data_IF_187933611090
#
_entry.id   IF_187933611090
#
_cell.length_a   1.000
_cell.length_b   1.000
_cell.length_c   1.000
_cell.angle_alpha   90.00
_cell.angle_beta   90.00
_cell.angle_gamma   90.00
#
_symmetry.space_group_name_H-M   'P 1'
#
loop_
_entity.id
_entity.type
_entity.pdbx_description
1 polymer ?
#
# COMPACT_ATOMS: atom_id res chain seq x y z
N UNK A 1 -15.28 5.46 -11.91
CA UNK A 1 -14.39 5.38 -11.36
C UNK A 1 -13.26 6.01 -12.00
N UNK A 2 -13.08 6.24 -13.35
CA UNK A 2 -11.85 7.10 -13.90
C UNK A 2 -11.84 8.40 -12.98
N UNK A 3 -13.18 8.88 -12.91
CA UNK A 3 -13.02 10.32 -11.81
C UNK A 3 -12.57 10.10 -10.83
N UNK A 4 -12.72 9.01 -9.51
CA UNK A 4 -12.44 8.61 -8.90
C UNK A 4 -11.12 8.98 -8.57
N UNK A 5 -10.18 8.00 -9.38
CA UNK A 5 -8.88 8.13 -9.62
C UNK A 5 -8.24 9.90 -9.32
N UNK A 6 -9.19 10.46 -10.57
CA UNK A 6 -8.32 11.98 -11.15
C UNK A 6 -8.75 12.50 -10.00
N UNK A 7 -9.56 12.56 -8.98
CA UNK A 7 -10.20 13.06 -7.76
C UNK A 7 -8.78 12.88 -6.44
N UNK A 8 -8.54 11.38 -6.61
CA UNK A 8 -7.12 11.45 -5.87
C UNK A 8 -6.45 11.50 -6.19
N UNK A 9 -5.58 11.95 -7.38
CA UNK A 9 -4.54 12.64 -8.19
C UNK A 9 -4.83 14.09 -7.07
N UNK A 10 -5.75 14.85 -8.01
CA UNK A 10 -5.21 16.31 -7.56
C UNK A 10 -5.49 16.43 -6.18
N UNK A 11 -6.26 15.46 -5.32
CA UNK A 11 -6.18 16.05 -3.70
C UNK A 11 -4.81 15.63 -3.05
N UNK A 12 -3.96 15.12 -3.61
CA UNK A 12 -2.56 14.10 -2.89
C UNK A 12 -1.47 15.55 -3.51
N UNK A 13 -1.83 15.83 -5.22
CA UNK A 13 -1.25 16.51 -5.76
C UNK A 13 0.22 15.73 -6.69
N UNK A 14 0.23 16.31 -7.99
CA UNK A 14 0.98 15.32 -8.72
C UNK A 14 2.49 15.27 -8.47
N UNK A 15 2.61 16.25 -7.27
CA UNK A 15 4.42 16.48 -6.96
C UNK A 15 4.44 15.26 -6.04
N UNK A 16 3.24 14.76 -5.13
CA UNK A 16 3.33 13.56 -4.56
C UNK A 16 3.17 12.18 -5.37
N UNK A 17 2.72 11.84 -6.76
CA UNK A 17 3.30 11.02 -7.40
C UNK A 17 4.14 10.44 -7.84
N UNK A 18 4.34 9.05 -7.94
CA UNK A 18 5.80 8.59 -9.04
C UNK A 18 5.26 7.53 -9.33
N UNK A 19 6.46 7.25 -10.50
CA UNK A 19 6.46 5.78 -10.81
C UNK A 19 7.23 4.77 -9.71
N UNK A 20 6.58 3.56 -9.24
CA UNK A 20 7.33 2.86 -8.21
C UNK A 20 8.54 2.35 -8.32
N UNK A 21 9.30 2.35 -7.29
CA UNK A 21 10.91 2.36 -7.62
C UNK A 21 11.53 0.96 -6.70
N UNK A 22 12.11 0.80 -6.50
CA UNK A 22 12.91 -0.25 -6.00
C UNK A 22 13.27 0.91 -4.39
N UNK A 23 13.60 0.46 -3.31
CA UNK A 23 13.72 0.87 -2.24
C UNK A 23 14.34 0.00 -1.29
N UNK A 24 15.56 0.09 -1.10
CA UNK A 24 16.34 -0.39 0.06
C UNK A 24 16.82 -2.11 -0.17
N UNK A 25 17.12 -1.87 -1.76
CA UNK A 25 17.10 -3.10 -2.89
C UNK A 25 16.17 -4.02 -3.12
N UNK A 26 14.95 -3.20 -2.26
CA UNK A 26 13.41 -4.44 -2.51
C UNK A 26 13.04 -3.70 -3.56
N UNK A 27 12.43 -4.58 -4.58
CA UNK A 27 11.35 -3.90 -5.64
C UNK A 27 10.03 -4.33 -5.86
N UNK A 28 8.73 -3.99 -6.39
CA UNK A 28 7.68 -4.43 -6.76
C UNK A 28 7.30 -4.67 -8.43
N UNK A 29 7.13 -5.91 -9.05
CA UNK A 29 7.25 -6.21 -10.31
C UNK A 29 5.66 -5.68 -10.81
N UNK A 30 5.85 -4.30 -11.06
CA UNK A 30 4.95 -3.51 -11.91
C UNK A 30 4.06 -3.86 -13.03
N UNK A 31 4.62 -5.28 -13.85
CA UNK A 31 4.05 -5.57 -15.05
C UNK A 31 3.05 -5.80 -15.47
N UNK A 32 1.98 -6.84 -14.79
CA UNK A 32 0.92 -7.11 -14.29
C UNK A 32 0.24 -6.12 -13.77
N UNK A 33 0.26 -5.27 -13.44
CA UNK A 33 -0.33 -4.42 -12.10
C UNK A 33 -2.16 -3.95 -12.78
N UNK A 34 -2.90 -3.82 -12.34
CA UNK A 34 -3.88 -3.38 -13.07
C UNK A 34 -3.81 -1.53 -13.19
N UNK A 35 -4.34 -1.08 -14.46
CA UNK A 35 -4.54 -0.29 -14.96
C UNK A 35 -5.85 0.48 -15.25
N UNK A 36 -6.29 1.57 -15.17
CA UNK A 36 -5.19 2.80 -14.39
C UNK A 36 -5.58 3.06 -13.02
N UNK A 37 -3.96 3.62 -12.71
CA UNK A 37 -3.85 3.64 -11.53
C UNK A 37 -3.63 4.66 -10.88
N UNK A 38 -3.14 5.36 -9.83
CA UNK A 38 -2.62 6.11 -9.11
C UNK A 38 -1.07 5.26 -7.74
N UNK A 39 -0.09 6.14 -8.10
CA UNK A 39 1.52 5.44 -7.24
C UNK A 39 1.23 6.85 -6.17
N UNK A 40 1.35 6.63 -4.63
CA UNK A 40 1.65 7.56 -4.15
C UNK A 40 3.04 7.47 -3.53
N UNK A 41 3.87 8.56 -3.77
CA UNK A 41 4.91 8.00 -2.72
C UNK A 41 4.58 8.66 -1.25
N UNK A 42 4.79 7.74 -0.10
CA UNK A 42 4.33 8.09 0.59
C UNK A 42 5.72 9.02 1.69
N UNK A 43 6.97 8.90 1.25
CA UNK A 43 7.94 9.58 1.67
C UNK A 43 7.99 11.44 1.25
N UNK A 44 7.00 11.55 0.38
CA UNK A 44 6.84 12.96 -0.39
C UNK A 44 4.89 13.23 0.33
N UNK A 45 4.20 12.30 -0.08
CA UNK A 45 3.28 12.48 0.72
C UNK A 45 2.68 13.00 2.18
N UNK A 46 3.41 12.10 2.87
CA UNK A 46 3.51 12.10 4.64
C UNK A 46 3.61 14.01 4.79
N UNK A 47 4.27 14.36 5.02
CA UNK A 47 4.87 15.65 5.04
C UNK A 47 4.35 16.79 4.44
N UNK A 48 3.70 16.61 3.27
CA UNK A 48 2.82 17.06 2.30
C UNK A 48 1.76 17.62 3.24
N UNK A 49 0.94 16.29 3.63
CA UNK A 49 -0.46 17.03 4.49
C UNK A 49 -0.29 16.54 5.64
N UNK A 50 1.16 17.51 6.25
CA UNK A 50 0.82 17.01 7.78
C UNK A 50 0.86 16.02 8.80
N UNK A 51 1.44 14.74 7.77
CA UNK A 51 0.97 13.62 8.87
C UNK A 51 2.66 13.47 8.88
N UNK A 52 3.34 13.28 10.69
CA UNK A 52 4.67 13.03 10.89
C UNK A 52 4.17 11.47 11.38
N UNK A 53 5.78 11.09 11.41
CA UNK A 53 6.33 9.14 11.73
C UNK A 53 6.44 8.61 11.04
N UNK A 54 5.92 7.15 11.32
CA UNK A 54 6.38 5.78 10.64
C UNK A 54 5.16 5.70 9.31
N UNK A 55 5.77 5.29 8.29
CA UNK A 55 5.01 5.60 7.40
C UNK A 55 5.17 3.89 6.02
N UNK A 56 4.43 3.97 5.28
CA UNK A 56 4.64 2.74 4.31
C UNK A 56 5.45 2.92 3.06
N UNK A 57 6.08 2.50 2.07
CA UNK A 57 6.84 3.13 0.90
C UNK A 57 6.03 4.11 0.05
N UNK A 58 4.69 3.00 -0.15
CA UNK A 58 3.94 3.36 -1.23
C UNK A 58 2.47 3.10 -1.35
N UNK A 59 1.77 3.60 -1.72
CA UNK A 59 0.07 3.74 -1.75
C UNK A 59 -0.33 3.53 -3.30
N UNK A 60 -1.00 2.52 -3.39
CA UNK A 60 -1.70 2.24 -4.98
C UNK A 60 -3.00 2.88 -4.90
N UNK A 61 -3.58 3.22 -6.07
CA UNK A 61 -5.11 3.13 -5.79
C UNK A 61 -5.41 3.46 -7.15
N UNK A 62 -6.06 1.85 -7.37
CA UNK A 62 -6.84 1.17 -8.56
C UNK A 62 -8.51 1.14 -8.61
N UNK A 63 -9.08 0.87 -9.70
CA UNK A 63 -10.12 0.55 -9.58
C UNK A 63 -10.49 -0.74 -10.17
N UNK A 64 -10.79 -1.86 -9.51
CA UNK A 64 -11.50 -3.21 -9.51
C UNK A 64 -12.79 -2.99 -10.77
N UNK A 65 -12.54 -3.29 -11.77
CA UNK A 65 -14.19 -3.12 -12.65
C UNK A 65 -15.08 -4.35 -12.57
N UNK A 66 -14.29 -5.50 -11.93
CA UNK A 66 -15.55 -6.75 -11.67
C UNK A 66 -15.82 -6.27 -10.21
N UNK A 67 -15.38 -6.11 -9.26
CA UNK A 67 -15.98 -6.12 -8.24
C UNK A 67 -16.88 -4.19 -8.19
N UNK A 68 -16.35 -3.16 -9.20
CA UNK A 68 -17.24 -2.62 -8.36
C UNK A 68 -16.71 -1.34 -7.37
N UNK A 69 -15.51 -1.51 -6.93
CA UNK A 69 -15.02 -1.16 -5.87
C UNK A 69 -13.36 -0.46 -6.15
N UNK A 70 -13.44 0.43 -5.25
CA UNK A 70 -11.89 0.94 -4.83
C UNK A 70 -10.73 0.55 -4.44
N UNK A 71 -9.65 -0.28 -4.87
CA UNK A 71 -8.68 -0.58 -4.32
C UNK A 71 -7.69 0.23 -3.69
N UNK A 72 -7.12 0.08 -2.49
CA UNK A 72 -5.98 0.59 -2.32
C UNK A 72 -5.11 -0.23 -1.52
N UNK A 73 -3.96 -0.86 -2.29
CA UNK A 73 -2.93 -1.55 -1.87
C UNK A 73 -1.55 -0.30 -1.28
N UNK A 74 -0.92 -0.64 0.00
CA UNK A 74 -0.52 -0.54 0.58
C UNK A 74 0.89 -1.01 0.38
N UNK A 75 2.44 -0.54 0.31
CA UNK A 75 3.52 -1.33 -0.15
C UNK A 75 4.39 -0.79 1.24
N UNK A 76 4.85 -1.85 1.85
CA UNK A 76 6.16 -1.79 2.23
C UNK A 76 7.43 -2.49 1.83
N UNK A 77 8.38 -2.15 1.82
CA UNK A 77 9.70 -3.13 1.12
C UNK A 77 10.71 -2.54 2.22
N UNK A 78 11.25 -4.47 2.44
CA UNK A 78 11.95 -4.51 3.60
C UNK A 78 12.79 -5.67 2.37
N UNK A 79 14.29 -4.54 2.14
CA UNK A 79 15.42 -5.34 1.75
C UNK A 79 16.13 -5.97 2.52
N UNK A 80 16.36 -5.26 3.95
CA UNK A 80 16.99 -6.11 5.02
C UNK A 80 16.11 -7.26 6.73
N UNK A 81 16.22 -6.78 6.99
CA UNK A 81 15.73 -7.64 8.49
C UNK A 81 14.47 -7.11 8.54
N UNK A 82 13.63 -7.90 8.73
CA UNK A 82 12.19 -7.46 9.17
C UNK A 82 11.25 -7.60 10.19
N UNK A 83 11.00 -6.33 10.81
CA UNK A 83 10.26 -6.50 12.05
C UNK A 83 8.67 -6.64 11.82
N UNK A 84 7.81 -7.20 12.41
CA UNK A 84 6.65 -7.54 12.17
C UNK A 84 5.51 -6.15 12.98
N UNK A 85 5.98 -6.04 14.02
CA UNK A 85 5.65 -4.47 14.39
C UNK A 85 5.91 -3.43 14.24
N UNK A 86 7.04 -3.19 13.30
CA UNK A 86 7.21 -2.05 12.29
C UNK A 86 6.74 -1.82 10.80
N UNK A 87 6.42 -3.05 10.22
CA UNK A 87 5.84 -3.55 9.31
C UNK A 87 4.23 -3.17 9.57
N UNK A 88 3.65 -3.53 10.35
CA UNK A 88 2.22 -3.41 10.94
C UNK A 88 2.22 -1.71 11.16
N UNK A 89 2.84 -0.81 11.97
CA UNK A 89 3.05 0.23 12.26
C UNK A 89 3.22 1.43 10.83
N UNK A 90 3.95 0.79 10.20
CA UNK A 90 4.03 1.69 8.53
C UNK A 90 2.98 1.48 7.71
N UNK A 91 2.11 -0.09 7.85
CA UNK A 91 1.37 0.14 7.11
C UNK A 91 -0.20 0.43 7.50
N UNK A 92 -0.72 0.61 9.00
CA UNK A 92 -1.56 0.68 9.27
C UNK A 92 -1.44 2.60 9.31
N UNK A 93 -0.56 3.26 8.94
CA UNK A 93 0.15 4.56 8.95
C UNK A 93 -0.39 5.00 7.51
N UNK A 94 -0.10 3.74 6.56
CA UNK A 94 -0.25 3.87 5.24
C UNK A 94 -2.01 3.74 5.33
N UNK A 95 -2.86 2.99 6.02
CA UNK A 95 -4.18 3.00 6.02
C UNK A 95 -4.55 3.95 6.19
N UNK A 96 -4.56 4.64 7.24
CA UNK A 96 -4.71 6.09 7.30
C UNK A 96 -5.03 7.18 6.84
N UNK A 97 -3.45 7.64 6.17
CA UNK A 97 -3.41 8.33 5.27
C UNK A 97 -4.63 7.86 4.13
N UNK A 98 -4.60 7.05 3.41
CA UNK A 98 -5.45 6.07 2.14
C UNK A 98 -7.04 6.61 2.52
N UNK A 99 -7.31 6.28 3.66
CA UNK A 99 -8.46 6.35 3.96
C UNK A 99 -8.92 7.99 3.84
N UNK A 100 -8.10 9.07 4.05
CA UNK A 100 -8.51 10.85 4.08
C UNK A 100 -8.62 10.79 2.62
N UNK A 101 -8.26 10.08 1.60
CA UNK A 101 -8.31 10.38 0.21
C UNK A 101 -9.30 9.10 -0.60
N UNK A 102 -9.71 8.01 0.35
CA UNK A 102 -10.59 7.33 -0.44
C UNK A 102 -12.40 8.09 -0.31
N UNK A 103 -12.96 8.20 -0.84
CA UNK A 103 -14.37 8.67 -1.17
C UNK A 103 -15.34 7.71 -0.27
N UNK A 104 -16.40 8.07 -0.12
CA UNK A 104 -17.49 7.59 1.08
C UNK A 104 -18.36 6.47 -0.24
N UNK A 105 -17.92 6.65 -1.15
CA UNK A 105 -18.52 5.56 -2.50
C UNK A 105 -18.19 5.57 -3.33
N UNK A 106 -17.91 4.49 -4.45
CA UNK A 106 -17.90 3.40 -4.12
C UNK A 106 -17.46 2.44 -2.55
N UNK A 107 -17.86 1.30 -2.71
CA UNK A 107 -16.93 0.69 -1.60
C UNK A 107 -15.64 0.55 -1.99
N UNK A 108 -14.29 0.85 -0.45
CA UNK A 108 -13.27 0.05 -1.03
C UNK A 108 -12.40 -0.25 0.05
N UNK A 109 -11.41 -1.28 -0.74
CA UNK A 109 -10.84 -2.55 0.38
C UNK A 109 -9.63 -2.03 -0.15
N UNK A 110 -8.97 -2.44 1.57
CA UNK A 110 -7.50 -1.72 1.86
C UNK A 110 -6.76 -3.11 1.59
N UNK A 111 -5.49 -3.18 0.82
CA UNK A 111 -4.86 -4.42 0.85
C UNK A 111 -3.27 -3.98 1.13
N UNK A 112 -3.06 -4.63 2.55
CA UNK A 112 -1.51 -4.09 2.99
C UNK A 112 -0.80 -5.36 3.01
N UNK A 113 0.42 -4.69 1.72
CA UNK A 113 1.60 -5.95 1.03
C UNK A 113 2.90 -5.61 1.98
N UNK A 114 3.47 -6.23 1.85
CA UNK A 114 4.96 -6.14 2.51
C UNK A 114 5.57 -7.23 1.61
N UNK A 115 6.77 -6.87 0.91
CA UNK A 115 7.85 -6.77 -0.11
C UNK A 115 8.97 -7.46 0.40
N UNK A 116 9.53 -8.85 0.67
CA UNK A 116 10.84 -8.77 1.17
C UNK A 116 11.96 -9.71 0.80
N UNK A 117 13.10 -9.78 1.14
CA UNK A 117 13.67 -10.61 0.90
C UNK A 117 14.00 -12.10 1.57
N UNK A 118 13.94 -12.17 2.77
CA UNK A 118 13.77 -12.89 3.56
C UNK A 118 13.21 -12.87 4.87
N UNK A 119 12.76 -13.43 5.53
CA UNK A 119 11.63 -13.24 6.77
C UNK A 119 12.18 -14.25 8.35
N UNK A 120 12.41 -13.71 8.99
CA UNK A 120 12.22 -15.04 10.12
C UNK A 120 11.66 -15.78 10.72
N UNK A 121 11.21 -16.94 10.47
CA UNK A 121 10.00 -17.42 11.00
C UNK A 121 9.42 -17.16 11.82
N UNK A 122 10.33 -16.71 13.01
CA UNK A 122 9.13 -15.78 14.36
C UNK A 122 8.14 -14.19 13.67
N UNK A 123 8.96 -13.79 13.13
CA UNK A 123 8.63 -12.46 12.44
C UNK A 123 7.48 -12.62 11.06
N UNK A 124 7.59 -14.01 10.84
CA UNK A 124 6.57 -14.54 9.66
C UNK A 124 5.51 -14.69 10.58
N UNK A 125 5.87 -15.75 11.41
CA UNK A 125 4.57 -16.11 12.53
C UNK A 125 3.57 -14.90 13.11
N UNK A 126 4.32 -13.67 13.05
CA UNK A 126 3.82 -12.67 13.68
C UNK A 126 2.80 -11.99 12.71
N UNK A 127 3.67 -11.84 11.48
CA UNK A 127 3.00 -10.92 10.58
C UNK A 127 1.60 -11.71 10.03
N UNK A 128 1.69 -13.21 10.20
CA UNK A 128 0.34 -13.76 9.54
C UNK A 128 -0.89 -13.60 10.56
N UNK A 129 -0.33 -13.38 11.77
CA UNK A 129 -1.38 -12.68 12.78
C UNK A 129 -2.22 -11.28 12.95
N UNK A 130 -1.03 -10.94 12.23
CA UNK A 130 -0.95 -8.85 12.03
C UNK A 130 -2.03 -8.54 11.11
N UNK A 131 -2.96 -7.60 11.30
CA UNK A 131 -4.03 -7.36 10.62
C UNK A 131 -3.36 -5.59 10.26
N UNK A 132 -4.14 -4.83 9.33
CA UNK A 132 -4.29 -3.56 9.08
C UNK A 132 -6.13 -2.94 9.38
N UNK A 133 -6.26 -1.99 10.03
CA UNK A 133 -7.62 -1.63 10.02
C UNK A 133 -7.72 -0.51 9.00
N UNK A 134 -8.65 -0.58 8.39
CA UNK A 134 -9.03 0.12 6.88
C UNK A 134 -10.91 0.21 7.14
N UNK A 135 -11.07 1.92 7.57
CA UNK A 135 -12.93 2.08 7.02
C UNK A 135 -13.41 1.01 8.29
N UNK A 136 -13.05 0.61 9.62
CA UNK A 136 -13.77 -0.38 10.45
C UNK A 136 -13.21 -1.59 10.16
N UNK A 137 -12.71 -2.10 9.12
CA UNK A 137 -12.61 -3.63 8.82
C UNK A 137 -10.96 -4.02 8.91
N UNK A 138 -10.71 -4.90 9.48
CA UNK A 138 -9.22 -5.27 9.73
C UNK A 138 -8.74 -6.36 8.58
N UNK A 139 -7.86 -6.23 7.62
CA UNK A 139 -7.45 -7.12 6.54
C UNK A 139 -5.97 -7.40 7.25
N UNK A 140 -5.94 -8.94 6.82
CA UNK A 140 -4.74 -9.28 7.20
C UNK A 140 -3.63 -8.75 6.35
N UNK A 141 -2.10 -8.82 6.74
CA UNK A 141 -1.37 -8.47 5.96
C UNK A 141 -0.28 -9.40 5.08
N UNK A 142 -0.46 -8.91 3.96
CA UNK A 142 -0.16 -9.72 2.74
C UNK A 142 1.75 -9.89 2.76
N UNK A 143 2.24 -11.16 2.04
CA UNK A 143 3.82 -10.42 1.95
C UNK A 143 3.58 -11.58 0.44
N UNK A 144 4.89 -10.70 0.08
CA UNK A 144 5.38 -11.87 -1.17
C UNK A 144 7.15 -11.33 -1.10
N UNK A 145 7.66 -11.69 -2.24
CA UNK A 145 9.21 -11.94 -2.46
C UNK A 145 9.70 -10.41 -3.20
N UNK A 146 10.63 -9.84 -2.87
CA UNK A 146 10.68 -8.66 -3.53
C UNK A 146 10.97 -9.02 -5.43
N UNK A 147 11.11 -8.16 -5.61
CA UNK A 147 10.49 -8.46 -7.41
C UNK A 147 9.43 -9.22 -8.12
N UNK A 148 8.54 -9.69 -6.98
CA UNK A 148 7.21 -10.40 -7.51
C UNK A 148 6.51 -9.49 -8.29
N UNK A 149 5.91 -10.42 -8.85
CA UNK A 149 4.62 -9.32 -9.62
C UNK A 149 3.78 -9.00 -8.44
N UNK A 150 3.35 -7.56 -8.56
CA UNK A 150 1.85 -6.87 -7.35
C UNK A 150 0.80 -8.26 -7.39
N UNK A 151 0.62 -8.49 -8.30
CA UNK A 151 -0.71 -9.63 -8.50
C UNK A 151 -0.50 -10.60 -7.52
N UNK A 152 0.80 -11.29 -7.26
CA UNK A 152 0.91 -12.24 -6.24
C UNK A 152 0.75 -12.09 -4.91
N UNK A 153 0.85 -10.55 -4.83
CA UNK A 153 0.99 -10.15 -3.27
C UNK A 153 -0.92 -9.85 -2.96
N UNK A 154 -1.56 -9.44 -4.32
CA UNK A 154 -3.38 -9.17 -3.98
C UNK A 154 -3.90 -10.58 -4.23
N UNK A 155 -3.35 -11.75 -4.20
CA UNK A 155 -4.23 -12.97 -4.10
C UNK A 155 -4.30 -13.78 -2.67
#
# INVERSE_FOLDING_TARGET
MSEVLNGIRTRVGEENLSTLRSRSSCGVNMTEAPSPRVVIDADRAFPAHGMMGKRCDYIIFFCDTAQNCLVAVLIELKGGDVKASEVSEQLQAGANFAERFTPGAPEAVCLPCLFHKGIHKREFQQLQRASVRFRGEDTPIKTARCDSPLIRALS
#
